data_IF_660335113538
#
_entry.id   IF_660335113538
#
_cell.length_a   1.000
_cell.length_b   1.000
_cell.length_c   1.000
_cell.angle_alpha   90.00
_cell.angle_beta   90.00
_cell.angle_gamma   90.00
#
_symmetry.space_group_name_H-M   'P 1'
#
loop_
_entity.id
_entity.type
_entity.pdbx_description
1 polymer ?
#
# COMPACT_ATOMS: atom_id res chain seq x y z
N UNK A 1 11.43 5.01 37.95
CA UNK A 1 12.46 5.47 38.79
C UNK A 1 13.21 7.13 38.16
N UNK A 2 13.30 7.42 38.66
CA UNK A 2 13.98 9.27 38.22
C UNK A 2 15.61 9.32 38.77
N UNK A 3 16.09 9.79 37.71
CA UNK A 3 17.16 10.67 37.81
C UNK A 3 17.60 11.33 36.66
N UNK A 4 17.26 12.73 36.00
CA UNK A 4 17.99 13.90 36.59
C UNK A 4 19.86 13.51 36.99
N UNK A 5 20.91 14.62 35.88
CA UNK A 5 20.45 15.82 36.63
C UNK A 5 22.16 16.54 35.83
N UNK A 6 22.00 17.91 35.43
CA UNK A 6 23.24 19.09 34.78
C UNK A 6 24.47 18.22 34.07
N UNK A 7 24.71 19.46 33.22
CA UNK A 7 25.70 20.87 33.69
C UNK A 7 25.30 21.49 32.53
N UNK A 8 25.23 22.57 32.52
CA UNK A 8 25.77 24.37 33.32
C UNK A 8 27.15 24.65 32.68
N UNK A 9 28.20 25.83 31.71
CA UNK A 9 26.83 27.29 31.75
C UNK A 9 28.52 28.08 31.56
N UNK A 10 28.38 29.11 30.68
CA UNK A 10 28.97 30.62 31.03
C UNK A 10 30.35 30.50 29.34
N UNK A 11 30.06 31.53 28.74
CA UNK A 11 29.68 33.24 29.02
C UNK A 11 29.73 34.20 27.77
N UNK A 12 29.06 35.10 28.82
CA UNK A 12 28.84 36.15 27.25
C UNK A 12 29.94 37.37 27.56
N UNK A 13 29.79 37.88 26.76
CA UNK A 13 30.88 39.51 27.24
C UNK A 13 30.26 40.60 26.25
N UNK A 14 30.06 41.46 26.90
CA UNK A 14 29.16 43.15 26.67
C UNK A 14 29.94 44.37 25.95
N UNK A 15 29.42 44.73 24.70
CA UNK A 15 29.62 45.77 24.55
C UNK A 15 28.48 46.95 24.25
N UNK A 16 28.72 47.86 25.25
CA UNK A 16 27.84 49.30 26.09
C UNK A 16 28.10 50.57 24.95
N UNK A 17 27.00 51.17 24.23
CA UNK A 17 26.85 52.94 24.35
C UNK A 17 25.83 53.49 23.14
N UNK A 18 24.78 53.47 23.44
CA UNK A 18 23.97 54.60 23.91
C UNK A 18 23.63 55.70 22.56
N UNK A 19 22.45 56.09 22.41
CA UNK A 19 21.78 57.07 22.14
C UNK A 19 20.54 56.85 21.99
N UNK A 20 19.63 57.79 23.00
CA UNK A 20 18.51 57.67 23.02
C UNK A 20 18.06 58.49 22.47
N UNK A 21 16.67 58.57 21.69
CA UNK A 21 15.35 59.41 21.80
C UNK A 21 14.28 59.07 21.20
N UNK A 22 13.40 59.30 22.39
CA UNK A 22 12.09 59.86 22.19
C UNK A 22 10.82 59.70 21.19
N UNK A 23 9.63 58.36 21.67
CA UNK A 23 8.42 58.53 20.94
C UNK A 23 7.66 57.32 21.45
N UNK A 24 6.71 57.63 22.49
CA UNK A 24 5.84 56.94 22.99
C UNK A 24 4.50 57.08 22.40
N UNK A 25 4.76 56.28 21.72
CA UNK A 25 2.33 56.22 21.12
C UNK A 25 1.64 54.75 21.53
N UNK A 26 1.01 55.54 22.59
CA UNK A 26 0.22 54.80 23.52
C UNK A 26 -1.20 54.00 22.58
N UNK A 27 -0.71 53.48 21.57
CA UNK A 27 -2.18 52.85 20.78
C UNK A 27 -2.10 51.59 19.75
N UNK A 28 -1.19 50.76 20.23
CA UNK A 28 -0.22 49.41 19.31
C UNK A 28 -1.23 48.14 20.13
N UNK A 29 -2.53 48.16 19.67
CA UNK A 29 -3.45 46.29 19.42
C UNK A 29 -1.80 45.06 19.38
N UNK A 30 -1.76 43.97 19.99
CA UNK A 30 -0.97 43.33 20.38
C UNK A 30 -1.34 42.86 18.88
N UNK A 31 -0.20 42.98 17.70
CA UNK A 31 -0.17 42.21 16.73
C UNK A 31 -0.59 40.64 16.61
N UNK A 32 -1.44 40.31 15.88
CA UNK A 32 -1.48 38.74 15.41
C UNK A 32 -0.34 38.54 14.83
N UNK A 33 1.10 38.07 15.33
CA UNK A 33 1.45 37.47 14.38
C UNK A 33 1.04 35.94 13.76
N UNK A 34 0.88 36.17 12.63
CA UNK A 34 0.42 35.07 11.75
C UNK A 34 1.47 33.98 11.42
N UNK A 35 1.93 33.36 12.36
CA UNK A 35 2.97 32.71 11.96
C UNK A 35 2.78 31.57 10.80
N UNK A 36 3.39 31.88 10.18
CA UNK A 36 3.03 30.75 8.53
C UNK A 36 3.49 29.26 9.54
N UNK A 37 3.14 28.52 9.84
CA UNK A 37 3.90 27.36 10.05
C UNK A 37 4.39 26.84 8.50
N UNK A 38 5.38 26.73 8.43
CA UNK A 38 5.61 26.15 6.89
C UNK A 38 5.18 24.71 7.10
N UNK A 39 3.74 24.29 6.28
CA UNK A 39 3.37 23.22 5.96
C UNK A 39 4.59 22.88 4.60
N UNK A 40 4.74 21.89 5.41
CA UNK A 40 6.07 21.14 4.02
C UNK A 40 5.26 21.61 2.35
N UNK A 41 6.32 22.16 1.50
CA UNK A 41 5.55 22.76 0.06
C UNK A 41 4.68 21.37 -0.30
N UNK A 42 3.50 21.81 -0.35
CA UNK A 42 2.79 20.42 -1.01
C UNK A 42 2.69 20.69 -2.50
N UNK A 43 3.26 19.48 -2.60
CA UNK A 43 3.94 19.47 -4.10
C UNK A 43 2.53 19.07 -5.39
N UNK A 44 2.66 19.64 -6.26
CA UNK A 44 1.03 20.26 -7.10
C UNK A 44 1.38 19.30 -8.11
N UNK A 45 1.73 18.29 -8.33
CA UNK A 45 1.79 17.21 -9.22
C UNK A 45 2.55 16.30 -8.48
N UNK A 46 2.18 15.13 -8.75
CA UNK A 46 2.94 13.76 -9.08
C UNK A 46 3.11 13.16 -10.13
N UNK A 47 4.47 12.29 -9.94
CA UNK A 47 5.11 11.80 -11.53
C UNK A 47 5.32 10.45 -11.51
N UNK A 48 5.28 9.84 -12.51
CA UNK A 48 5.61 8.04 -12.67
C UNK A 48 6.24 8.45 -14.23
N UNK A 49 7.84 7.62 -14.54
CA UNK A 49 8.13 6.81 -15.60
C UNK A 49 8.06 6.12 -15.79
N UNK A 50 7.86 4.97 -16.91
CA UNK A 50 8.13 3.60 -17.64
C UNK A 50 8.28 4.06 -18.92
N UNK A 51 9.76 3.61 -19.02
CA UNK A 51 10.05 3.38 -20.40
C UNK A 51 10.01 4.83 -21.23
N UNK A 52 9.39 5.19 -22.54
CA UNK A 52 9.74 5.84 -23.03
C UNK A 52 8.29 7.40 -22.48
N UNK A 53 7.80 6.77 -21.62
CA UNK A 53 6.08 7.70 -21.24
C UNK A 53 6.88 8.10 -19.77
N UNK A 54 6.76 9.65 -19.52
CA UNK A 54 6.38 10.48 -18.21
C UNK A 54 5.43 10.69 -18.10
N UNK A 55 4.48 10.46 -16.91
CA UNK A 55 3.05 10.99 -16.78
C UNK A 55 3.09 11.84 -15.44
N UNK A 56 2.39 13.21 -15.32
CA UNK A 56 1.86 13.48 -14.24
C UNK A 56 0.91 14.18 -13.80
N UNK A 57 0.48 13.59 -12.68
CA UNK A 57 -1.16 14.11 -12.19
C UNK A 57 -0.81 15.55 -11.41
N UNK A 58 -1.99 16.52 -11.66
CA UNK A 58 -1.99 17.12 -10.46
C UNK A 58 -2.61 16.25 -9.11
N UNK A 59 -1.60 16.63 -7.93
CA UNK A 59 -2.12 16.38 -6.64
C UNK A 59 -3.66 16.82 -6.39
N UNK A 60 -4.18 17.52 -6.40
CA UNK A 60 -5.33 18.74 -6.04
C UNK A 60 -6.44 18.30 -6.83
N UNK A 61 -7.45 17.57 -6.97
CA UNK A 61 -8.78 17.51 -7.50
C UNK A 61 -9.54 18.60 -7.49
N UNK A 62 -10.35 18.75 -8.63
CA UNK A 62 -11.70 19.64 -8.62
C UNK A 62 -12.58 19.33 -8.70
N UNK A 63 -14.24 19.77 -8.33
CA UNK A 63 -15.32 19.47 -8.42
C UNK A 63 -15.83 20.48 -9.36
N UNK A 64 -16.79 19.49 -9.96
CA UNK A 64 -17.56 20.65 -11.23
C UNK A 64 -18.68 19.89 -11.45
N UNK A 65 -19.69 20.48 -12.27
CA UNK A 65 -20.70 19.89 -12.15
C UNK A 65 -20.62 19.43 -13.83
N UNK A 66 -20.86 18.08 -14.34
CA UNK A 66 -20.83 17.52 -15.42
C UNK A 66 -22.39 16.56 -15.67
N UNK A 67 -22.51 17.41 -16.60
CA UNK A 67 -24.29 16.47 -17.34
C UNK A 67 -25.39 16.20 -15.83
N UNK A 68 -25.18 17.20 -15.00
CA UNK A 68 -26.05 17.91 -13.87
C UNK A 68 -25.55 16.67 -12.84
N UNK A 69 -24.62 15.89 -12.63
CA UNK A 69 -23.86 15.25 -11.40
C UNK A 69 -22.50 16.40 -11.01
N UNK A 70 -22.62 16.20 -10.11
CA UNK A 70 -21.32 17.10 -9.03
C UNK A 70 -19.85 15.73 -9.51
N UNK A 71 -19.21 16.38 -9.91
CA UNK A 71 -17.75 15.05 -10.18
C UNK A 71 -16.13 15.56 -9.86
N UNK A 72 -15.93 14.92 -9.31
CA UNK A 72 -14.39 15.16 -8.99
C UNK A 72 -13.42 14.54 -10.84
N UNK A 73 -13.02 16.05 -10.41
CA UNK A 73 -11.90 16.10 -11.98
C UNK A 73 -10.61 15.52 -11.94
N UNK A 74 -9.71 14.83 -12.15
CA UNK A 74 -8.00 14.76 -11.77
C UNK A 74 -7.97 14.79 -13.23
N UNK A 75 -6.65 15.91 -13.16
CA UNK A 75 -5.93 16.34 -14.08
C UNK A 75 -4.23 15.43 -14.48
N UNK A 76 -4.10 14.87 -16.23
CA UNK A 76 -3.13 14.39 -16.07
C UNK A 76 -2.07 15.23 -17.31
N UNK A 77 -1.07 15.03 -17.49
CA UNK A 77 0.14 15.51 -18.12
C UNK A 77 0.90 14.37 -18.95
N UNK A 78 1.39 14.21 -19.93
CA UNK A 78 2.13 13.22 -20.46
C UNK A 78 3.36 13.80 -21.11
N UNK A 79 4.56 13.02 -21.47
CA UNK A 79 5.16 14.06 -22.64
C UNK A 79 5.24 13.53 -23.85
N UNK A 80 4.39 12.66 -23.88
CA UNK A 80 3.91 11.62 -25.56
C UNK A 80 2.47 12.01 -25.53
N UNK A 81 2.27 12.55 -27.16
CA UNK A 81 1.10 12.50 -27.74
C UNK A 81 -0.14 11.14 -27.04
N UNK A 82 -0.72 11.43 -26.86
CA UNK A 82 -1.88 10.46 -26.32
C UNK A 82 -3.09 9.90 -27.47
N UNK A 83 -3.09 8.81 -28.06
CA UNK A 83 -4.11 8.57 -28.36
C UNK A 83 -5.05 7.47 -28.20
N UNK A 84 -5.64 6.91 -26.59
CA UNK A 84 -6.49 6.51 -26.35
C UNK A 84 -6.13 6.59 -24.35
N UNK A 85 -7.14 6.46 -24.13
CA UNK A 85 -7.24 6.63 -22.51
C UNK A 85 -8.54 5.98 -21.98
N UNK A 86 -8.30 5.08 -21.23
CA UNK A 86 -9.52 4.45 -20.40
C UNK A 86 -9.17 4.24 -18.97
N UNK A 87 -10.24 4.24 -17.96
CA UNK A 87 -9.84 4.59 -16.63
C UNK A 87 -11.21 3.24 -16.55
N UNK A 88 -10.21 2.49 -15.23
CA UNK A 88 -11.21 0.83 -14.59
C UNK A 88 -10.56 0.61 -14.10
N UNK A 89 -11.38 -0.17 -13.04
CA UNK A 89 -11.32 -1.23 -11.90
C UNK A 89 -10.75 -2.71 -12.27
N UNK A 90 -10.57 -3.56 -11.64
CA UNK A 90 -10.38 -5.14 -12.13
C UNK A 90 -11.53 -5.34 -12.66
N UNK A 91 -11.72 -5.90 -13.61
CA UNK A 91 -12.86 -6.29 -14.45
C UNK A 91 -13.99 -5.43 -14.72
N UNK A 92 -13.68 -4.34 -14.69
CA UNK A 92 -15.21 -2.85 -14.72
C UNK A 92 -14.52 -1.63 -15.34
N UNK A 93 -14.79 -1.11 -16.18
CA UNK A 93 -15.04 0.27 -16.96
C UNK A 93 -15.34 1.19 -15.44
N UNK A 94 -14.88 2.42 -15.06
CA UNK A 94 -14.55 2.55 -13.73
C UNK A 94 -14.50 4.52 -14.34
N UNK A 95 -15.39 5.51 -13.60
CA UNK A 95 -15.00 6.37 -14.06
C UNK A 95 -14.92 7.07 -15.32
N UNK A 96 -14.91 8.07 -16.12
CA UNK A 96 -14.76 8.25 -17.19
C UNK A 96 -13.04 9.04 -17.58
N UNK A 97 -11.93 8.61 -18.38
CA UNK A 97 -11.31 9.25 -18.81
C UNK A 97 -11.35 9.73 -20.06
N UNK A 98 -11.13 10.83 -20.38
CA UNK A 98 -11.46 11.98 -21.68
C UNK A 98 -9.75 12.75 -21.91
N UNK A 99 -9.54 12.79 -23.28
CA UNK A 99 -8.01 13.25 -23.87
C UNK A 99 -8.48 14.83 -24.03
N UNK A 100 -8.17 15.82 -23.25
CA UNK A 100 -8.06 16.99 -23.17
C UNK A 100 -7.41 18.36 -24.43
N UNK A 101 -6.13 17.48 -24.41
CA UNK A 101 -5.34 17.82 -25.66
C UNK A 101 -4.67 17.03 -26.07
N UNK A 102 -3.72 16.80 -26.92
CA UNK A 102 -2.86 16.41 -27.75
C UNK A 102 -1.38 15.49 -26.22
N UNK A 103 -1.49 16.00 -25.21
CA UNK A 103 -0.81 15.35 -24.12
C UNK A 103 -1.20 15.26 -22.42
N UNK A 104 -2.37 15.98 -22.54
CA UNK A 104 -3.09 15.80 -21.68
C UNK A 104 -4.72 15.23 -21.51
N UNK A 105 -5.30 14.63 -20.62
CA UNK A 105 -6.61 14.33 -20.01
C UNK A 105 -6.91 14.01 -19.09
N UNK A 106 -8.04 14.17 -18.64
CA UNK A 106 -8.46 14.51 -17.37
C UNK A 106 -9.58 12.90 -16.96
N UNK A 107 -9.84 12.60 -15.59
CA UNK A 107 -10.08 11.53 -15.12
C UNK A 107 -11.69 12.28 -14.24
N UNK A 108 -12.94 11.36 -14.66
CA UNK A 108 -13.89 12.43 -14.52
C UNK A 108 -14.60 11.01 -13.55
N UNK A 109 -14.63 11.31 -11.80
CA UNK A 109 -15.54 10.81 -11.08
C UNK A 109 -16.81 10.92 -10.79
N UNK A 110 -18.07 10.48 -10.66
CA UNK A 110 -18.87 11.44 -10.67
C UNK A 110 -19.49 10.92 -9.12
N UNK A 111 -19.99 11.83 -8.63
CA UNK A 111 -19.94 12.03 -7.03
C UNK A 111 -20.99 11.03 -6.96
N UNK A 112 -21.22 9.74 -5.63
CA UNK A 112 -21.74 8.59 -5.37
C UNK A 112 -20.86 7.35 -5.39
N UNK A 113 -21.32 6.38 -5.72
CA UNK A 113 -20.86 4.68 -5.26
C UNK A 113 -19.39 4.74 -6.16
N UNK A 114 -18.94 5.54 -7.70
CA UNK A 114 -17.88 5.61 -7.61
C UNK A 114 -16.66 6.18 -6.65
N UNK A 115 -17.07 7.49 -6.54
CA UNK A 115 -15.98 8.21 -5.89
C UNK A 115 -16.04 7.97 -4.45
N UNK A 116 -17.09 7.52 -3.88
CA UNK A 116 -17.25 6.41 -2.35
C UNK A 116 -16.22 5.31 -2.66
N UNK A 117 -15.75 4.28 -3.36
CA UNK A 117 -15.36 3.24 -3.79
C UNK A 117 -14.03 3.58 -3.76
N UNK A 118 -13.31 4.55 -4.57
CA UNK A 118 -11.72 5.21 -4.71
C UNK A 118 -11.57 5.63 -3.67
N UNK A 119 -12.32 6.36 -3.00
CA UNK A 119 -11.91 6.90 -1.90
C UNK A 119 -11.86 6.43 -0.35
N UNK A 120 -12.60 5.02 -0.78
CA UNK A 120 -12.48 3.62 0.19
C UNK A 120 -10.84 3.32 0.09
N UNK A 121 -10.03 3.39 -0.92
CA UNK A 121 -8.62 3.06 -0.99
C UNK A 121 -8.91 2.30 -2.28
N UNK A 122 -9.59 2.07 -3.02
CA UNK A 122 -9.49 1.19 -4.33
C UNK A 122 -8.84 2.03 -5.15
N UNK A 123 -7.62 1.23 -5.19
CA UNK A 123 -7.02 1.93 -6.84
C UNK A 123 -8.42 2.07 -7.86
N UNK A 124 -7.23 3.23 -8.52
CA UNK A 124 -7.82 3.38 -10.08
C UNK A 124 -6.75 3.08 -11.16
N UNK A 125 -6.73 2.39 -12.07
CA UNK A 125 -6.31 1.90 -12.92
C UNK A 125 -6.53 2.79 -14.42
N UNK A 126 -5.82 3.49 -15.09
CA UNK A 126 -5.83 3.65 -16.76
C UNK A 126 -5.02 3.40 -17.42
N UNK A 127 -5.51 2.88 -18.34
CA UNK A 127 -4.81 2.61 -19.87
C UNK A 127 -4.32 3.69 -20.33
N UNK A 128 -3.45 3.70 -21.39
CA UNK A 128 -3.12 5.11 -21.84
C UNK A 128 -1.79 4.24 -23.17
N UNK A 129 -2.79 4.87 -24.21
CA UNK A 129 -2.29 4.58 -25.45
C UNK A 129 -1.52 5.84 -26.06
N UNK A 130 -0.56 5.88 -26.77
CA UNK A 130 0.47 6.85 -27.15
C UNK A 130 0.92 6.31 -28.87
N UNK A 131 0.86 7.90 -29.50
CA UNK A 131 1.22 7.64 -30.90
C UNK A 131 2.40 7.79 -30.95
N UNK A 132 3.60 8.03 -29.66
CA UNK A 132 4.94 8.35 -30.01
C UNK A 132 5.68 7.34 -28.90
N UNK A 133 6.68 6.97 -29.05
CA UNK A 133 6.93 6.08 -28.04
C UNK A 133 7.53 4.56 -28.24
N UNK A 134 8.26 4.05 -27.56
CA UNK A 134 8.32 2.49 -27.59
C UNK A 134 8.62 2.02 -25.70
N UNK A 135 7.74 0.88 -25.50
CA UNK A 135 6.51 0.67 -25.78
C UNK A 135 5.15 1.99 -26.04
N UNK A 136 3.94 1.84 -27.16
CA UNK A 136 3.39 2.71 -27.28
C UNK A 136 1.96 2.19 -26.24
N UNK A 137 1.58 1.43 -25.38
CA UNK A 137 0.76 0.91 -24.42
C UNK A 137 1.01 1.07 -23.18
N UNK A 138 0.48 1.45 -22.02
CA UNK A 138 0.54 2.07 -21.10
C UNK A 138 -0.31 1.63 -19.99
N UNK A 139 -0.14 1.48 -18.57
CA UNK A 139 -1.24 1.31 -17.71
C UNK A 139 -0.28 1.81 -16.20
N UNK A 140 -1.51 3.16 -15.59
CA UNK A 140 -0.87 3.44 -15.16
C UNK A 140 -1.84 3.66 -13.52
N UNK A 141 -1.51 3.58 -12.60
CA UNK A 141 -2.45 2.92 -11.08
C UNK A 141 -2.30 4.34 -10.81
N UNK A 142 -3.63 4.78 -9.94
CA UNK A 142 -3.68 6.22 -8.86
C UNK A 142 -4.41 5.60 -8.12
N UNK A 143 -4.28 5.87 -6.68
CA UNK A 143 -4.83 6.05 -5.37
C UNK A 143 -5.47 7.58 -4.89
N UNK A 144 -6.50 8.20 -4.75
CA UNK A 144 -6.92 8.87 -4.15
C UNK A 144 -7.56 8.94 -2.51
N UNK A 145 -7.33 10.11 -2.02
CA UNK A 145 -7.46 9.97 -0.67
C UNK A 145 -7.72 11.45 -0.38
N UNK A 146 -8.99 11.76 0.75
CA UNK A 146 -9.28 13.08 1.31
C UNK A 146 -8.02 13.42 2.05
N UNK A 147 -7.11 14.74 2.11
CA UNK A 147 -6.19 15.26 2.46
C UNK A 147 -6.36 16.67 2.62
N UNK A 148 -5.96 17.18 4.14
CA UNK A 148 -5.99 18.15 5.00
C UNK A 148 -4.75 19.46 4.19
N UNK A 149 -4.99 20.46 3.87
CA UNK A 149 -4.45 21.37 3.54
C UNK A 149 -4.28 22.94 3.84
N UNK A 150 -4.15 23.88 3.46
CA UNK A 150 -4.11 25.42 3.50
C UNK A 150 -4.09 25.43 4.97
N UNK A 151 -3.25 25.03 5.86
CA UNK A 151 -3.20 24.95 7.58
C UNK A 151 -2.81 26.74 7.80
N UNK A 152 -3.43 27.34 8.86
CA UNK A 152 -3.64 28.32 9.33
C UNK A 152 -4.28 28.71 10.48
N UNK A 153 -3.34 29.54 11.33
CA UNK A 153 -3.96 29.67 12.86
C UNK A 153 -2.84 29.36 13.62
N UNK A 154 -3.18 28.21 14.49
CA UNK A 154 -2.52 28.46 16.22
C UNK A 154 -1.55 27.07 15.84
N UNK A 155 -0.06 27.27 16.20
CA UNK A 155 0.74 26.27 15.76
C UNK A 155 0.63 25.25 17.36
N UNK A 156 0.06 24.97 17.92
CA UNK A 156 -0.18 24.23 19.00
C UNK A 156 -1.36 23.43 18.68
N UNK A 157 -2.18 23.36 17.36
CA UNK A 157 -3.11 22.73 16.96
C UNK A 157 -2.12 22.04 15.19
N UNK A 158 -1.65 21.03 15.73
CA UNK A 158 -0.98 20.00 14.72
C UNK A 158 -2.21 18.93 14.18
N UNK A 159 -2.77 19.19 12.87
CA UNK A 159 -3.71 18.74 11.94
C UNK A 159 -3.25 17.78 11.01
N UNK A 160 -2.79 16.34 11.64
CA UNK A 160 -2.32 15.63 10.32
C UNK A 160 -2.99 15.51 9.07
N UNK A 161 -1.93 15.94 8.08
CA UNK A 161 -2.58 15.78 6.26
C UNK A 161 -3.28 14.61 6.15
N UNK A 162 -3.62 13.25 6.60
CA UNK A 162 -3.96 12.18 6.13
C UNK A 162 -5.68 11.91 6.52
N UNK A 163 -6.39 11.91 6.08
CA UNK A 163 -7.56 11.49 6.20
C UNK A 163 -7.97 10.00 5.81
N UNK A 164 -7.66 8.56 6.40
CA UNK A 164 -7.75 7.49 5.62
C UNK A 164 -9.06 6.63 5.81
N UNK A 165 -9.18 5.62 4.73
CA UNK A 165 -10.55 4.70 5.17
C UNK A 165 -10.06 3.92 6.36
N UNK A 166 -10.82 3.72 6.86
CA UNK A 166 -10.62 2.82 8.18
C UNK A 166 -12.05 1.60 8.40
N UNK A 167 -11.67 0.39 8.39
CA UNK A 167 -13.05 -0.44 8.66
C UNK A 167 -13.50 -0.01 10.04
N UNK A 168 -14.33 0.25 10.26
CA UNK A 168 -15.23 0.09 11.27
C UNK A 168 -16.53 0.15 11.55
N UNK A 169 -17.33 -1.34 12.31
CA UNK A 169 -18.38 -1.74 11.72
C UNK A 169 -19.67 -0.83 12.44
N UNK A 170 -20.48 -0.20 11.58
CA UNK A 170 -21.71 0.59 11.94
C UNK A 170 -22.52 0.44 11.07
N UNK A 171 -23.88 1.37 11.66
CA UNK A 171 -25.13 1.02 10.97
C UNK A 171 -25.37 1.93 9.17
N UNK A 172 -24.70 2.50 9.55
CA UNK A 172 -24.84 3.52 8.18
C UNK A 172 -23.52 2.95 6.80
N UNK A 173 -22.61 1.87 7.42
CA UNK A 173 -21.47 1.41 6.09
C UNK A 173 -20.76 0.62 7.48
N UNK A 174 -19.63 0.94 6.48
CA UNK A 174 -18.47 -0.35 7.25
C UNK A 174 -16.93 0.86 7.24
N UNK A 175 -17.16 1.74 6.31
CA UNK A 175 -16.03 2.69 5.99
C UNK A 175 -16.04 4.11 6.91
N UNK A 176 -15.39 4.08 7.23
CA UNK A 176 -14.82 5.53 7.95
C UNK A 176 -13.77 6.29 7.80
N UNK A 177 -13.84 7.50 7.32
CA UNK A 177 -12.48 8.40 6.75
C UNK A 177 -12.28 8.78 8.17
N UNK A 178 -11.25 8.89 8.57
CA UNK A 178 -10.16 8.98 9.74
C UNK A 178 -9.33 9.85 9.98
N UNK A 179 -9.55 11.05 10.42
CA UNK A 179 -8.15 12.02 10.47
C UNK A 179 -8.09 12.11 12.21
N UNK A 180 -6.62 13.46 12.39
CA UNK A 180 -6.10 13.29 13.58
C UNK A 180 -6.16 14.72 13.68
N UNK A 181 -5.87 15.06 15.17
CA UNK A 181 -5.47 16.47 15.56
C UNK A 181 -4.87 16.32 16.45
N UNK A 182 -3.22 16.73 16.75
CA UNK A 182 -2.49 16.80 18.25
C UNK A 182 -2.83 17.92 18.44
N UNK A 183 -2.96 17.79 19.93
CA UNK A 183 -3.37 19.32 20.55
C UNK A 183 -3.44 19.07 21.93
N UNK A 184 -2.66 19.38 23.02
CA UNK A 184 -3.05 19.28 24.48
C UNK A 184 -3.99 20.44 25.15
N UNK A 185 -5.66 19.48 24.63
CA UNK A 185 -6.59 20.26 25.06
C UNK A 185 -6.98 19.84 26.16
N UNK A 186 -8.52 19.86 26.86
CA UNK A 186 -9.48 19.46 27.60
C UNK A 186 -10.30 18.93 26.37
N UNK A 187 -10.69 19.50 25.21
CA UNK A 187 -11.75 19.90 24.18
C UNK A 187 -11.42 20.01 22.75
N UNK A 188 -11.85 19.51 21.81
CA UNK A 188 -11.54 20.10 20.40
C UNK A 188 -13.15 20.39 19.97
N UNK A 189 -13.39 21.26 19.04
CA UNK A 189 -14.75 21.04 18.09
C UNK A 189 -14.39 21.34 17.02
N UNK A 190 -14.91 20.86 16.04
CA UNK A 190 -14.57 21.51 14.81
C UNK A 190 -15.94 21.85 14.02
N UNK A 191 -16.19 22.99 13.18
CA UNK A 191 -17.16 23.66 12.90
C UNK A 191 -16.75 24.00 11.56
N UNK A 192 -17.85 23.87 10.43
CA UNK A 192 -17.92 24.03 9.32
C UNK A 192 -19.62 24.21 8.80
N UNK A 193 -19.80 24.65 7.62
CA UNK A 193 -21.42 24.53 6.89
C UNK A 193 -21.96 23.31 6.41
N UNK A 194 -20.85 22.51 6.43
CA UNK A 194 -21.27 21.07 5.82
C UNK A 194 -20.02 20.68 6.38
N UNK A 195 -20.50 19.01 6.08
CA UNK A 195 -18.86 17.69 6.23
C UNK A 195 -17.95 18.28 7.54
N UNK A 196 -18.70 18.55 8.60
CA UNK A 196 -18.32 18.82 10.12
C UNK A 196 -18.01 16.62 10.54
N UNK A 197 -17.10 16.55 11.00
CA UNK A 197 -16.87 15.21 11.75
C UNK A 197 -17.11 14.88 13.04
N UNK A 198 -17.54 13.66 13.49
CA UNK A 198 -17.21 13.70 14.91
C UNK A 198 -15.91 13.25 15.43
N UNK A 199 -16.23 14.45 16.29
CA UNK A 199 -14.83 14.40 17.24
C UNK A 199 -14.82 13.37 18.34
N UNK A 200 -13.41 12.99 19.01
CA UNK A 200 -13.05 12.13 19.71
C UNK A 200 -12.36 11.74 20.24
N UNK A 201 -12.16 12.44 22.05
CA UNK A 201 -10.61 11.96 22.27
C UNK A 201 -10.19 10.68 22.57
N UNK A 202 -8.96 10.45 22.15
CA UNK A 202 -8.14 9.14 21.99
C UNK A 202 -7.27 9.26 23.20
N UNK A 203 -6.90 10.46 23.95
CA UNK A 203 -6.04 10.68 25.00
C UNK A 203 -5.66 11.76 25.57
N UNK A 204 -4.33 11.94 26.40
CA UNK A 204 -4.32 13.63 26.74
C UNK A 204 -3.80 14.87 25.57
N UNK A 205 -3.28 14.44 24.48
CA UNK A 205 -3.24 15.22 23.66
C UNK A 205 -3.79 14.86 22.03
N UNK A 206 -4.05 13.92 22.12
CA UNK A 206 -4.63 13.29 20.54
C UNK A 206 -6.10 13.04 20.44
N UNK A 207 -7.04 13.64 19.39
CA UNK A 207 -8.32 13.59 19.19
C UNK A 207 -8.61 13.26 17.58
N UNK A 208 -9.40 12.42 16.96
CA UNK A 208 -9.90 11.36 16.46
C UNK A 208 -10.88 11.80 15.43
N UNK A 209 -10.91 12.36 14.27
CA UNK A 209 -12.12 12.56 13.36
C UNK A 209 -12.63 11.62 12.33
N UNK A 210 -13.57 11.51 12.91
CA UNK A 210 -14.54 10.23 11.82
C UNK A 210 -15.67 10.99 11.09
N UNK A 211 -15.25 10.62 9.80
CA UNK A 211 -16.48 11.15 8.96
C UNK A 211 -16.87 9.64 7.93
N UNK A 212 -18.79 9.98 7.78
CA UNK A 212 -19.19 9.18 7.03
C UNK A 212 -19.12 9.55 5.94
N UNK A 213 -19.32 8.79 4.44
CA UNK A 213 -19.03 9.38 3.26
C UNK A 213 -19.96 10.48 2.77
N UNK A 214 -21.47 10.60 3.16
CA UNK A 214 -22.76 11.70 3.57
C UNK A 214 -21.66 13.18 4.24
N UNK A 215 -20.83 12.71 5.58
CA UNK A 215 -20.58 13.95 5.28
C UNK A 215 -18.66 14.40 4.84
N UNK A 216 -18.31 13.23 4.54
CA UNK A 216 -16.46 13.70 3.90
C UNK A 216 -16.48 14.60 2.70
N UNK A 217 -17.43 14.32 1.93
CA UNK A 217 -17.70 13.89 0.53
C UNK A 217 -18.18 15.77 0.21
N UNK A 218 -18.92 16.52 1.08
CA UNK A 218 -19.22 18.16 1.38
C UNK A 218 -18.17 18.69 1.65
N UNK A 219 -17.63 18.05 2.50
CA UNK A 219 -16.01 18.69 3.44
C UNK A 219 -15.03 18.52 2.21
N UNK A 220 -14.98 18.07 1.11
CA UNK A 220 -13.65 17.81 0.16
C UNK A 220 -14.08 18.78 -0.83
N UNK A 221 -15.55 19.50 -0.83
CA UNK A 221 -15.73 20.44 -1.84
C UNK A 221 -14.80 21.46 -1.79
N UNK A 222 -13.69 21.61 -3.90
CA UNK A 222 -12.98 22.72 -3.76
C UNK A 222 -13.62 23.58 -3.47
N UNK A 223 -12.95 24.85 -2.39
CA UNK A 223 -13.37 26.32 -2.01
C UNK A 223 -14.62 26.23 -1.20
N UNK A 224 -14.89 25.21 -0.57
CA UNK A 224 -16.02 25.16 0.70
C UNK A 224 -15.33 26.16 1.67
N UNK A 225 -15.77 26.60 2.33
CA UNK A 225 -15.19 27.17 3.87
C UNK A 225 -14.52 26.46 4.76
N UNK A 226 -13.01 26.84 5.15
CA UNK A 226 -12.00 26.44 5.46
C UNK A 226 -12.44 25.40 7.13
N UNK A 227 -12.75 24.22 7.30
CA UNK A 227 -13.15 23.83 8.79
C UNK A 227 -12.00 24.33 9.74
N UNK A 228 -13.11 24.93 10.86
CA UNK A 228 -12.34 25.29 11.87
C UNK A 228 -12.38 24.77 13.17
N UNK A 229 -11.05 24.52 13.47
CA UNK A 229 -10.87 24.04 14.76
C UNK A 229 -10.15 24.81 15.64
N UNK A 230 -11.28 23.98 17.06
CA UNK A 230 -11.26 25.51 17.95
C UNK A 230 -10.86 24.34 19.08
N UNK A 231 -9.90 24.53 20.01
CA UNK A 231 -9.27 23.54 21.27
C UNK A 231 -9.54 24.62 22.67
N UNK A 232 -9.73 23.65 23.77
CA UNK A 232 -9.61 24.50 25.04
C UNK A 232 -8.54 23.71 25.59
N UNK A 233 -7.28 24.86 25.23
CA UNK A 233 -6.23 24.28 25.99
C UNK A 233 -6.49 23.92 27.66
N UNK A 234 -5.10 22.61 27.97
CA UNK A 234 -5.40 22.69 29.67
C UNK A 234 -5.19 23.68 30.21
N UNK A 235 -4.39 24.72 30.06
CA UNK A 235 -4.18 26.02 30.61
C UNK A 235 -5.71 27.25 30.97
N UNK A 236 -6.35 27.22 30.78
CA UNK A 236 -7.47 27.68 30.06
C UNK A 236 -7.62 28.52 29.06
N UNK A 237 -7.00 28.46 28.16
CA UNK A 237 -7.00 28.87 27.19
C UNK A 237 -7.57 28.80 25.69
N UNK A 238 -7.83 29.73 25.00
CA UNK A 238 -8.47 28.87 23.45
C UNK A 238 -7.11 29.06 22.13
N UNK A 239 -7.24 27.97 21.54
CA UNK A 239 -6.60 27.96 20.15
C UNK A 239 -7.27 27.51 18.88
N UNK A 240 -7.07 28.01 17.87
CA UNK A 240 -7.93 28.21 16.58
C UNK A 240 -6.87 27.80 15.37
N UNK A 241 -7.36 26.82 14.49
CA UNK A 241 -6.60 26.78 13.55
C UNK A 241 -7.63 26.02 12.31
N UNK A 242 -7.32 26.70 11.55
CA UNK A 242 -8.18 26.28 9.78
C UNK A 242 -7.68 25.86 8.69
N UNK A 243 -8.05 24.23 8.51
CA UNK A 243 -7.59 23.81 7.05
C UNK A 243 -9.07 23.35 6.08
N UNK A 244 -8.46 23.27 5.03
CA UNK A 244 -9.16 22.74 3.94
C UNK A 244 -9.21 21.39 3.52
N UNK A 245 -9.58 20.35 3.32
CA UNK A 245 -10.17 19.29 3.02
C UNK A 245 -10.28 18.93 1.54
N UNK A 246 -9.79 17.89 1.01
CA UNK A 246 -9.65 17.98 -0.75
C UNK A 246 -9.38 16.65 -1.10
N UNK A 247 -9.95 15.97 -1.84
CA UNK A 247 -9.60 14.92 -2.72
C UNK A 247 -8.68 15.15 -3.18
N UNK A 248 -7.07 14.20 -3.03
CA UNK A 248 -5.91 14.40 -3.46
C UNK A 248 -5.57 12.94 -3.96
N UNK A 249 -4.82 13.38 -5.35
CA UNK A 249 -4.13 11.88 -5.79
C UNK A 249 -3.12 11.01 -5.48
N UNK A 250 -2.61 10.71 -4.52
CA UNK A 250 -1.77 10.24 -3.17
C UNK A 250 -0.52 9.37 -4.12
N UNK A 251 -0.84 8.70 -4.38
CA UNK A 251 -0.03 7.93 -5.40
C UNK A 251 0.06 7.90 -6.68
N UNK A 252 1.09 7.40 -7.98
CA UNK A 252 0.92 7.41 -8.96
C UNK A 252 2.02 6.52 -9.61
N UNK A 253 2.09 5.40 -9.78
CA UNK A 253 2.85 4.24 -10.67
C UNK A 253 2.53 4.04 -11.86
N UNK A 254 3.64 3.69 -12.76
CA UNK A 254 3.41 3.37 -14.83
C UNK A 254 3.79 2.04 -14.50
N UNK A 255 3.02 0.94 -15.73
CA UNK A 255 3.72 -0.43 -15.84
C UNK A 255 3.95 -0.49 -17.32
N UNK A 256 4.18 -1.28 -18.40
CA UNK A 256 4.12 -1.66 -19.74
C UNK A 256 3.69 -2.99 -19.58
N UNK A 257 3.40 -3.61 -18.71
CA UNK A 257 3.34 -5.06 -18.29
C UNK A 257 1.54 -5.07 -18.05
N UNK A 258 1.32 -6.43 -17.26
CA UNK A 258 0.25 -6.81 -17.56
C UNK A 258 -0.06 -6.50 -15.78
N UNK A 259 -1.01 -4.85 -15.82
CA UNK A 259 -1.55 -4.38 -14.28
C UNK A 259 -1.99 -5.71 -13.30
N UNK A 260 -2.91 -6.71 -13.31
CA UNK A 260 -2.77 -7.83 -12.40
C UNK A 260 -1.51 -8.72 -12.25
N UNK A 261 -0.82 -8.43 -12.96
CA UNK A 261 0.56 -8.94 -12.37
C UNK A 261 1.44 -7.99 -11.61
N UNK A 262 0.96 -7.02 -12.27
CA UNK A 262 2.49 -5.63 -11.69
C UNK A 262 1.60 -5.39 -9.91
N UNK A 263 0.20 -5.09 -10.55
CA UNK A 263 -0.41 -4.90 -9.00
C UNK A 263 -1.88 -5.92 -8.14
N UNK A 264 -1.19 -6.89 -8.49
CA UNK A 264 -2.13 -7.73 -7.75
C UNK A 264 -3.67 -6.76 -6.75
N UNK A 265 -4.66 -7.83 -7.00
CA UNK A 265 -5.60 -7.06 -5.90
C UNK A 265 -5.10 -7.89 -4.62
N UNK A 266 -4.99 -7.34 -3.92
CA UNK A 266 -4.56 -7.64 -2.42
C UNK A 266 -5.25 -9.07 -1.84
N UNK A 267 -4.86 -9.82 -1.46
CA UNK A 267 -5.86 -10.88 -0.67
C UNK A 267 -5.96 -10.59 1.21
N UNK A 268 -6.62 -11.86 1.92
CA UNK A 268 -6.49 -11.78 3.21
C UNK A 268 -4.97 -12.18 3.70
N UNK A 269 -3.79 -11.46 3.71
CA UNK A 269 -2.82 -10.85 4.76
C UNK A 269 -2.56 -11.57 5.84
N UNK A 270 -1.33 -12.43 6.25
CA UNK A 270 -1.61 -13.13 7.42
C UNK A 270 -1.57 -11.98 8.73
N UNK A 271 -0.86 -10.64 8.35
CA UNK A 271 -0.90 -9.82 9.64
C UNK A 271 -2.11 -8.88 10.10
N UNK A 272 -3.33 -8.34 8.70
CA UNK A 272 -4.48 -8.25 9.25
C UNK A 272 -5.24 -9.04 9.61
N UNK A 273 -4.91 -10.80 8.92
CA UNK A 273 -5.69 -11.44 9.36
C UNK A 273 -5.39 -11.65 11.03
N UNK A 274 -4.09 -12.12 11.61
CA UNK A 274 -4.07 -12.13 12.56
C UNK A 274 -4.46 -11.50 14.07
N UNK A 275 -4.70 -10.10 13.49
CA UNK A 275 -4.84 -9.19 14.41
C UNK A 275 -6.42 -9.19 14.11
N UNK A 276 -7.35 -9.37 13.22
CA UNK A 276 -8.47 -9.31 13.27
C UNK A 276 -8.82 -10.83 13.98
N UNK A 277 -8.15 -11.31 14.67
CA UNK A 277 -8.27 -13.28 14.86
C UNK A 277 -8.10 -12.76 16.38
N UNK A 278 -7.16 -11.99 16.73
CA UNK A 278 -6.59 -11.17 18.03
C UNK A 278 -7.70 -10.34 18.99
N UNK A 279 -8.04 -10.19 18.17
CA UNK A 279 -9.40 -8.60 18.30
C UNK A 279 -10.59 -9.60 19.24
N UNK A 280 -11.08 -8.68 19.94
CA UNK A 280 -12.50 -9.57 20.62
C UNK A 280 -14.30 -9.50 19.57
N UNK A 281 -14.66 -10.30 19.45
CA UNK A 281 -16.05 -10.81 18.57
C UNK A 281 -16.60 -9.32 18.55
N UNK A 282 -16.47 -8.72 19.58
CA UNK A 282 -17.80 -7.15 19.98
C UNK A 282 -16.84 -5.98 19.29
N UNK A 283 -15.53 -6.22 18.93
CA UNK A 283 -14.38 -5.27 18.53
C UNK A 283 -15.42 -4.47 17.00
N UNK A 284 -15.73 -3.25 17.29
CA UNK A 284 -16.18 -2.55 16.19
C UNK A 284 -15.41 -1.68 15.34
N UNK A 285 -14.54 -1.30 15.76
CA UNK A 285 -13.39 -0.63 15.14
C UNK A 285 -12.28 -1.40 15.01
N UNK A 286 -11.85 -1.90 13.56
CA UNK A 286 -11.08 -2.52 13.20
C UNK A 286 -9.81 -2.06 12.40
N UNK A 287 -9.45 -0.47 12.63
CA UNK A 287 -8.35 -0.01 12.36
C UNK A 287 -7.32 -0.25 12.48
N UNK A 288 -6.77 -0.80 14.03
CA UNK A 288 -5.37 -1.39 14.09
C UNK A 288 -5.04 -2.32 13.11
N UNK A 289 -5.69 -2.99 12.71
CA UNK A 289 -5.56 -4.38 11.65
C UNK A 289 -5.27 -3.92 10.37
N UNK A 290 -4.87 -2.67 9.85
CA UNK A 290 -4.65 -2.57 8.75
C UNK A 290 -5.68 -1.23 8.09
N UNK A 291 -5.72 -0.73 6.74
CA UNK A 291 -6.71 -0.20 5.88
C UNK A 291 -8.10 -0.72 5.57
N UNK A 292 -9.24 0.17 5.38
CA UNK A 292 -10.45 -0.45 5.05
C UNK A 292 -10.20 -1.51 3.93
N UNK A 293 -9.42 -1.50 2.95
CA UNK A 293 -9.47 -2.29 2.04
C UNK A 293 -8.78 -3.88 2.46
N UNK A 294 -7.69 -4.24 2.98
CA UNK A 294 -6.97 -5.10 3.91
C UNK A 294 -7.82 -5.72 4.85
N UNK A 295 -8.67 -5.26 5.66
CA UNK A 295 -9.74 -5.21 6.81
C UNK A 295 -10.77 -6.29 5.72
N UNK A 296 -11.30 -5.42 4.57
CA UNK A 296 -12.51 -5.80 4.10
C UNK A 296 -12.26 -7.04 3.58
N UNK A 297 -11.27 -6.75 2.48
CA UNK A 297 -10.76 -8.40 2.14
C UNK A 297 -10.47 -10.11 3.41
N UNK A 298 -10.10 -9.49 3.85
CA UNK A 298 -10.08 -10.49 5.10
C UNK A 298 -11.59 -11.16 5.28
N UNK A 299 -12.54 -9.89 5.81
CA UNK A 299 -13.88 -10.07 5.93
C UNK A 299 -14.36 -11.25 4.93
N UNK A 300 -13.91 -10.56 3.85
CA UNK A 300 -14.73 -11.17 2.98
C UNK A 300 -14.38 -12.70 2.56
N UNK A 301 -12.74 -12.91 3.08
CA UNK A 301 -12.60 -14.35 2.93
C UNK A 301 -12.79 -15.04 3.80
N UNK A 302 -13.20 -14.56 5.19
CA UNK A 302 -13.97 -15.05 6.21
C UNK A 302 -15.24 -15.80 5.97
N UNK A 303 -16.27 -14.65 5.75
CA UNK A 303 -17.52 -15.02 5.17
C UNK A 303 -17.36 -16.12 3.79
N UNK A 304 -16.87 -16.06 2.78
CA UNK A 304 -16.58 -17.21 2.36
C UNK A 304 -16.75 -18.53 2.53
N UNK A 305 -16.27 -18.53 3.65
CA UNK A 305 -16.10 -20.30 4.85
C UNK A 305 -17.07 -19.90 5.12
N UNK A 306 -18.01 -19.48 5.74
CA UNK A 306 -19.58 -19.24 6.58
C UNK A 306 -20.00 -20.48 5.58
N UNK A 307 -20.14 -21.73 6.57
CA UNK A 307 -21.38 -22.36 6.15
C UNK A 307 -20.85 -23.75 5.14
N UNK A 308 -19.66 -23.78 4.71
CA UNK A 308 -18.55 -24.48 4.36
C UNK A 308 -17.82 -25.32 5.24
N UNK A 309 -18.14 -26.64 4.75
CA UNK A 309 -16.99 -27.53 5.60
C UNK A 309 -15.40 -26.93 5.67
N UNK A 310 -15.08 -27.06 6.88
CA UNK A 310 -13.30 -26.72 7.21
C UNK A 310 -12.88 -28.12 6.74
N UNK A 311 -12.03 -27.65 6.14
CA UNK A 311 -10.87 -28.85 5.79
C UNK A 311 -9.54 -28.97 6.76
N UNK A 312 -9.23 -29.93 6.83
CA UNK A 312 -7.61 -29.80 7.57
C UNK A 312 -6.75 -29.45 6.16
N UNK A 313 -5.73 -29.02 6.52
CA UNK A 313 -4.49 -28.67 5.85
C UNK A 313 -4.07 -30.17 4.54
N UNK A 314 -4.77 -30.34 3.97
CA UNK A 314 -4.09 -31.60 2.34
C UNK A 314 -3.71 -30.70 1.04
N UNK A 315 -1.97 -31.35 0.58
CA UNK A 315 -2.16 -30.86 -0.64
C UNK A 315 -2.27 -31.77 -1.12
N UNK A 316 -3.44 -31.21 -2.29
CA UNK A 316 -3.81 -31.84 -3.30
C UNK A 316 -2.90 -31.07 -5.16
N UNK A 317 -2.37 -32.30 -4.94
CA UNK A 317 -1.79 -32.38 -6.43
C UNK A 317 -2.55 -31.05 -7.81
N UNK A 318 -1.58 -30.25 -8.38
CA UNK A 318 -2.47 -29.78 -9.62
C UNK A 318 -1.58 -29.26 -10.59
N UNK A 319 -1.86 -29.69 -12.00
CA UNK A 319 -1.19 -29.41 -13.14
C UNK A 319 -0.14 -28.24 -13.21
N UNK A 320 1.11 -28.73 -13.55
CA UNK A 320 2.51 -28.11 -13.55
C UNK A 320 2.67 -28.07 -14.82
N UNK A 321 2.09 -28.63 -16.00
CA UNK A 321 2.47 -28.43 -17.57
C UNK A 321 2.97 -27.22 -17.91
N UNK A 322 2.31 -26.24 -17.41
CA UNK A 322 2.14 -24.57 -17.64
C UNK A 322 4.30 -24.35 -17.40
N UNK A 323 4.71 -24.77 -16.78
CA UNK A 323 6.07 -24.34 -15.96
C UNK A 323 7.26 -25.15 -16.78
N UNK A 324 6.56 -26.15 -17.75
CA UNK A 324 7.64 -27.03 -18.45
C UNK A 324 8.36 -26.38 -19.09
N UNK A 325 7.83 -25.42 -19.67
CA UNK A 325 9.10 -24.80 -20.99
C UNK A 325 10.07 -24.15 -19.98
N UNK A 326 9.74 -23.03 -19.49
CA UNK A 326 10.84 -22.76 -17.89
C UNK A 326 12.09 -23.64 -17.64
N UNK A 327 11.47 -24.64 -17.05
CA UNK A 327 12.26 -25.68 -16.54
C UNK A 327 13.28 -26.25 -17.38
N UNK A 328 12.66 -26.34 -18.56
CA UNK A 328 13.45 -27.01 -19.98
C UNK A 328 14.59 -26.03 -20.48
N UNK A 329 14.51 -25.05 -20.37
CA UNK A 329 15.12 -23.54 -20.40
C UNK A 329 16.30 -23.73 -19.62
N UNK A 330 15.34 -23.79 -18.23
CA UNK A 330 17.18 -23.79 -17.20
C UNK A 330 18.26 -25.32 -17.08
N UNK A 331 16.70 -26.58 -17.54
CA UNK A 331 17.86 -27.18 -18.12
C UNK A 331 18.77 -27.28 -18.96
N UNK A 332 18.77 -26.55 -19.97
CA UNK A 332 19.73 -26.12 -21.24
C UNK A 332 21.15 -25.15 -20.81
N UNK A 333 22.36 -26.35 -20.92
CA UNK A 333 23.70 -25.93 -20.86
C UNK A 333 24.34 -26.77 -19.87
N UNK A 334 24.28 -28.02 -19.04
CA UNK A 334 24.98 -29.00 -18.92
C UNK A 334 26.27 -29.15 -19.83
N UNK A 335 27.43 -28.65 -19.27
CA UNK A 335 28.57 -29.09 -19.75
C UNK A 335 29.78 -30.01 -19.32
N UNK A 336 30.97 -30.20 -19.69
CA UNK A 336 32.36 -31.10 -19.97
C UNK A 336 32.13 -30.65 -18.01
N UNK A 337 32.36 -30.39 -17.60
CA UNK A 337 32.80 -29.90 -16.47
C UNK A 337 32.01 -29.43 -15.17
N UNK A 338 30.42 -28.87 -15.15
CA UNK A 338 29.91 -28.29 -14.48
C UNK A 338 28.48 -29.00 -15.01
N UNK A 339 27.58 -29.87 -14.42
CA UNK A 339 25.97 -29.78 -14.40
C UNK A 339 25.12 -29.64 -13.54
N UNK A 340 23.89 -29.37 -13.75
CA UNK A 340 22.63 -29.10 -13.14
C UNK A 340 21.27 -29.59 -13.85
N UNK A 341 20.18 -30.08 -12.54
CA UNK A 341 19.22 -30.66 -13.21
C UNK A 341 18.12 -30.23 -12.09
N UNK A 342 16.77 -29.39 -13.05
CA UNK A 342 15.60 -29.66 -12.12
C UNK A 342 14.90 -30.36 -12.68
N UNK A 343 14.12 -31.38 -11.70
CA UNK A 343 13.32 -32.23 -11.75
C UNK A 343 12.10 -31.82 -12.42
N UNK A 344 10.34 -32.01 -12.95
CA UNK A 344 9.63 -31.74 -13.11
C UNK A 344 8.74 -30.86 -11.88
N UNK A 345 8.23 -30.33 -12.00
CA UNK A 345 8.01 -28.77 -11.48
C UNK A 345 6.47 -29.26 -10.01
N UNK A 346 6.44 -29.87 -9.09
CA UNK A 346 5.35 -30.07 -8.02
C UNK A 346 4.32 -29.18 -8.21
N UNK A 347 3.44 -29.03 -8.25
CA UNK A 347 2.31 -28.05 -7.72
C UNK A 347 0.95 -28.53 -6.78
N UNK A 348 0.86 -27.56 -6.01
CA UNK A 348 -0.42 -28.07 -5.14
C UNK A 348 -1.02 -27.21 -4.84
N UNK A 349 -2.07 -27.56 -4.42
CA UNK A 349 -3.48 -27.07 -3.55
C UNK A 349 -3.76 -26.53 -2.27
N UNK A 350 -3.66 -25.81 -1.44
CA UNK A 350 -4.35 -25.66 -0.13
C UNK A 350 -6.14 -25.52 -0.02
N UNK A 351 -6.74 -26.49 0.92
CA UNK A 351 -8.05 -25.82 1.11
C UNK A 351 -8.48 -24.74 1.17
N UNK A 352 -9.68 -23.98 0.48
CA UNK A 352 -9.46 -22.96 0.46
C UNK A 352 -10.06 -22.50 1.52
N UNK A 353 -10.64 -23.19 2.55
CA UNK A 353 -11.29 -23.02 3.97
C UNK A 353 -10.85 -24.13 4.73
N UNK A 354 -9.56 -23.99 5.67
CA UNK A 354 -8.74 -24.94 6.47
C UNK A 354 -9.39 -24.76 7.50
N UNK A 355 -9.22 -26.06 8.51
CA UNK A 355 -9.88 -25.84 9.74
C UNK A 355 -8.29 -24.27 10.88
N UNK A 356 -7.16 -24.69 10.57
CA UNK A 356 -6.48 -24.13 11.00
C UNK A 356 -5.87 -22.93 9.66
N UNK A 357 -5.20 -21.66 9.79
CA UNK A 357 -4.30 -20.85 9.26
C UNK A 357 -3.37 -22.11 8.36
N UNK A 358 -3.42 -22.19 7.09
CA UNK A 358 -2.16 -22.59 6.34
C UNK A 358 -0.98 -21.76 6.55
N UNK A 359 0.46 -22.46 6.96
CA UNK A 359 1.27 -21.97 6.87
C UNK A 359 2.33 -22.48 6.07
N UNK A 360 3.70 -21.35 5.56
CA UNK A 360 4.81 -22.63 5.22
C UNK A 360 5.09 -23.61 5.84
N UNK A 361 5.22 -23.60 6.59
CA UNK A 361 5.90 -24.53 7.89
C UNK A 361 4.81 -26.00 7.89
N UNK A 362 3.56 -25.48 8.15
CA UNK A 362 2.32 -26.50 8.05
C UNK A 362 2.44 -27.39 6.55
N UNK A 363 3.00 -26.24 5.45
CA UNK A 363 3.21 -26.80 3.86
C UNK A 363 4.59 -27.82 3.86
N UNK A 364 5.36 -27.29 4.53
CA UNK A 364 6.57 -28.44 4.42
C UNK A 364 6.51 -29.22 5.23
N UNK A 365 5.31 -29.68 6.41
CA UNK A 365 5.51 -31.08 7.35
C UNK A 365 4.58 -31.59 6.45
N UNK A 366 3.89 -31.14 5.88
CA UNK A 366 3.24 -32.50 4.64
C UNK A 366 4.12 -32.91 3.63
N UNK A 367 4.66 -31.73 2.92
CA UNK A 367 5.80 -32.22 2.03
C UNK A 367 6.58 -33.37 2.70
N UNK A 368 7.23 -32.97 3.77
CA UNK A 368 7.97 -34.35 4.63
C UNK A 368 7.57 -35.43 4.74
N UNK A 369 6.35 -35.51 4.86
CA UNK A 369 5.08 -37.03 4.83
C UNK A 369 5.57 -37.48 3.09
N UNK A 370 5.18 -36.89 1.82
CA UNK A 370 4.88 -37.01 0.97
C UNK A 370 6.40 -37.25 0.00
N UNK A 371 7.60 -36.51 0.67
CA UNK A 371 8.99 -36.52 0.05
C UNK A 371 10.08 -37.36 0.52
N UNK A 372 10.18 -38.78 0.63
CA UNK A 372 11.21 -39.09 1.64
C UNK A 372 12.65 -38.69 0.71
N UNK A 373 13.44 -37.77 1.75
CA UNK A 373 15.16 -37.32 1.55
C UNK A 373 14.95 -35.99 1.50
N UNK A 374 13.93 -35.25 1.72
CA UNK A 374 13.58 -33.79 1.67
C UNK A 374 14.01 -33.00 2.84
N UNK A 375 15.08 -32.42 3.35
CA UNK A 375 15.87 -31.89 3.96
C UNK A 375 14.58 -31.38 5.63
N UNK A 376 15.24 -31.41 6.69
CA UNK A 376 14.45 -30.96 8.19
C UNK A 376 14.51 -29.70 7.85
N UNK A 377 13.06 -28.69 8.28
CA UNK A 377 13.14 -27.52 7.86
C UNK A 377 13.87 -26.90 8.64
N UNK A 378 14.69 -26.92 9.37
CA UNK A 378 15.92 -26.17 10.27
C UNK A 378 17.00 -26.35 9.30
N UNK A 379 17.15 -27.26 8.00
CA UNK A 379 18.36 -27.27 7.44
C UNK A 379 17.53 -26.40 6.05
N UNK A 380 16.83 -25.72 6.03
CA UNK A 380 16.39 -24.29 4.67
C UNK A 380 16.78 -23.10 5.61
N UNK A 381 16.14 -22.20 4.86
CA UNK A 381 16.08 -20.68 5.12
C UNK A 381 14.82 -20.56 4.66
N UNK A 382 14.10 -20.10 6.04
CA UNK A 382 12.71 -19.19 5.53
C UNK A 382 12.87 -18.02 5.23
N UNK A 383 11.94 -17.55 3.83
CA UNK A 383 12.00 -16.16 3.46
C UNK A 383 11.16 -15.46 2.67
N UNK A 384 10.58 -14.90 2.33
CA UNK A 384 9.38 -14.06 1.66
C UNK A 384 9.84 -13.90 0.39
N UNK A 385 9.22 -12.53 -0.49
CA UNK A 385 9.11 -12.15 -1.98
C UNK A 385 10.96 -12.04 -1.91
N UNK A 386 11.56 -11.35 -1.49
CA UNK A 386 12.56 -10.83 -1.42
C UNK A 386 13.82 -11.87 -1.62
N UNK A 387 13.39 -13.22 -0.70
CA UNK A 387 14.78 -14.03 -0.73
C UNK A 387 14.54 -15.64 -1.97
N UNK A 388 13.35 -15.71 -2.95
CA UNK A 388 13.46 -16.51 -4.19
C UNK A 388 15.05 -16.06 -4.90
N UNK A 389 15.44 -15.23 -4.64
CA UNK A 389 16.95 -14.93 -5.31
C UNK A 389 18.04 -15.68 -4.96
N UNK A 390 17.67 -16.23 -3.65
CA UNK A 390 18.67 -16.89 -2.73
C UNK A 390 18.80 -18.60 -3.51
N UNK A 391 17.60 -18.86 -4.02
CA UNK A 391 17.53 -20.51 -5.01
C UNK A 391 18.52 -20.44 -6.12
N UNK A 392 18.85 -21.31 -6.28
CA UNK A 392 20.19 -21.96 -7.36
C UNK A 392 19.10 -21.71 -8.56
N UNK A 393 17.91 -22.19 -7.81
CA UNK A 393 17.03 -22.51 -9.32
C UNK A 393 16.24 -20.88 -9.52
N UNK A 394 16.19 -19.83 -8.86
CA UNK A 394 15.63 -18.60 -9.28
C UNK A 394 16.46 -17.37 -9.27
N UNK A 395 17.53 -17.76 -9.12
CA UNK A 395 18.60 -16.58 -9.83
C UNK A 395 19.63 -16.74 -10.84
N UNK A 396 20.08 -15.78 -10.95
CA UNK A 396 21.27 -15.72 -12.02
C UNK A 396 22.13 -16.28 -11.43
N UNK A 397 22.92 -17.26 -12.11
CA UNK A 397 24.11 -18.19 -11.91
C UNK A 397 25.16 -18.78 -12.84
N UNK A 398 26.26 -18.86 -12.15
CA UNK A 398 26.78 -19.75 -13.17
C UNK A 398 26.14 -21.05 -13.77
N UNK A 399 25.50 -21.40 -13.56
CA UNK A 399 24.48 -22.66 -14.12
C UNK A 399 23.29 -22.06 -14.95
N UNK A 400 22.49 -21.03 -14.73
CA UNK A 400 22.10 -20.52 -15.41
C UNK A 400 21.24 -19.46 -15.29
N UNK A 401 20.01 -19.05 -16.14
CA UNK A 401 19.44 -17.62 -15.55
C UNK A 401 17.98 -18.66 -14.94
N UNK A 402 17.77 -18.14 -14.05
CA UNK A 402 16.60 -18.49 -12.93
C UNK A 402 15.83 -17.85 -13.23
N UNK A 403 15.70 -16.37 -13.64
CA UNK A 403 14.55 -15.06 -13.58
C UNK A 403 13.78 -15.56 -14.57
N UNK A 404 14.19 -16.25 -15.71
CA UNK A 404 12.78 -16.86 -16.67
C UNK A 404 12.06 -17.96 -15.88
N UNK A 405 12.45 -18.56 -14.72
CA UNK A 405 11.97 -19.34 -14.64
C UNK A 405 10.58 -18.82 -13.05
N UNK A 406 12.08 -17.86 -12.33
CA UNK A 406 10.85 -16.74 -11.52
C UNK A 406 9.90 -16.09 -11.80
N UNK A 407 9.88 -15.70 -13.53
CA UNK A 407 8.58 -14.97 -13.87
C UNK A 407 7.84 -16.01 -14.19
N UNK A 408 8.23 -16.66 -14.83
CA UNK A 408 6.70 -18.38 -15.51
C UNK A 408 5.96 -18.15 -13.92
N UNK A 409 6.71 -18.50 -13.00
CA UNK A 409 6.21 -19.02 -11.79
C UNK A 409 5.02 -18.06 -11.22
N UNK A 410 5.86 -16.29 -11.36
CA UNK A 410 4.97 -15.22 -10.21
C UNK A 410 3.62 -15.33 -11.62
N UNK A 411 4.05 -14.90 -13.24
CA UNK A 411 2.67 -15.07 -13.52
C UNK A 411 1.63 -16.26 -13.47
N UNK A 412 2.30 -17.46 -13.41
CA UNK A 412 1.59 -18.64 -12.82
C UNK A 412 0.56 -18.13 -11.71
N UNK A 413 1.68 -17.68 -10.40
CA UNK A 413 1.09 -17.61 -9.42
C UNK A 413 -0.19 -16.08 -9.42
N UNK A 414 0.17 -15.20 -10.56
CA UNK A 414 -0.79 -13.96 -10.53
C UNK A 414 0.50 -13.23 -9.52
N UNK A 415 1.83 -12.91 -9.10
CA UNK A 415 2.36 -12.20 -8.59
C UNK A 415 1.99 -11.64 -6.97
N UNK A 416 2.34 -12.04 -6.19
CA UNK A 416 2.02 -11.32 -4.71
C UNK A 416 3.10 -11.97 -3.59
N UNK A 417 2.64 -11.78 -2.50
CA UNK A 417 3.69 -12.21 -1.12
C UNK A 417 3.18 -13.75 -1.67
N UNK A 418 4.62 -14.31 -1.30
CA UNK A 418 4.99 -15.59 -1.54
C UNK A 418 6.14 -15.85 0.00
N UNK A 419 5.68 -17.05 0.55
CA UNK A 419 6.64 -17.73 1.76
C UNK A 419 7.36 -18.61 1.15
N UNK A 420 8.82 -18.31 0.93
CA UNK A 420 9.82 -19.65 0.21
C UNK A 420 10.56 -20.28 1.36
N UNK A 421 10.83 -21.21 1.08
CA UNK A 421 12.04 -22.29 1.97
C UNK A 421 12.87 -22.77 0.91
N UNK A 422 14.43 -22.67 1.39
CA UNK A 422 15.04 -22.77 0.41
C UNK A 422 15.99 -23.13 0.94
N UNK A 423 16.75 -24.85 0.80
CA UNK A 423 17.51 -25.89 1.48
C UNK A 423 18.43 -26.23 0.64
N UNK A 424 19.85 -26.54 0.57
CA UNK A 424 21.18 -27.27 -0.23
C UNK A 424 21.45 -28.24 0.94
N UNK A 425 21.80 -29.27 0.42
CA UNK A 425 22.69 -30.16 1.24
C UNK A 425 23.37 -30.98 -0.21
N UNK A 426 24.63 -31.11 0.40
CA UNK A 426 26.10 -32.21 -0.40
C UNK A 426 25.53 -33.37 -0.54
N UNK A 427 25.64 -33.80 -1.43
CA UNK A 427 25.56 -35.50 -1.44
C UNK A 427 26.77 -36.02 -2.34
N UNK A 428 27.03 -37.01 -1.47
CA UNK A 428 28.19 -37.57 -1.48
C UNK A 428 28.85 -38.05 -3.45
N UNK A 429 29.61 -37.52 -3.98
CA UNK A 429 30.20 -38.45 -5.42
C UNK A 429 31.29 -38.77 -5.55
N UNK A 430 31.83 -39.44 -6.18
CA UNK A 430 33.06 -40.14 -6.37
C UNK A 430 33.85 -38.98 -7.52
N UNK A 431 34.67 -38.01 -7.08
CA UNK A 431 36.09 -37.19 -7.60
C UNK A 431 34.62 -35.87 -8.03
N UNK A 432 34.16 -35.58 -7.14
CA UNK A 432 32.94 -34.48 -7.81
C UNK A 432 32.95 -33.98 -6.39
N UNK A 433 31.93 -32.41 -6.62
CA UNK A 433 30.96 -31.93 -5.81
C UNK A 433 29.44 -32.11 -6.45
N UNK A 434 28.42 -32.08 -5.53
CA UNK A 434 27.25 -32.85 -5.92
C UNK A 434 26.39 -31.97 -4.93
N UNK A 435 25.06 -31.01 -4.94
CA UNK A 435 24.26 -30.30 -4.14
C UNK A 435 23.15 -30.36 -4.34
N UNK A 436 22.34 -31.38 -3.64
CA UNK A 436 21.10 -31.22 -4.16
C UNK A 436 20.27 -29.90 -3.64
N UNK A 437 19.17 -29.66 -3.98
CA UNK A 437 17.99 -28.37 -3.91
C UNK A 437 16.77 -28.55 -3.36
N UNK A 438 16.69 -27.99 -2.51
CA UNK A 438 15.04 -27.93 -2.60
C UNK A 438 14.68 -26.24 -2.62
N UNK A 439 13.50 -25.81 -3.21
CA UNK A 439 13.00 -24.88 -3.22
C UNK A 439 11.39 -25.07 -2.84
N UNK A 440 10.86 -24.67 -2.08
CA UNK A 440 8.88 -24.50 -1.63
C UNK A 440 8.95 -23.55 -1.57
N UNK A 441 7.69 -23.14 -2.48
CA UNK A 441 7.32 -21.45 -2.75
C UNK A 441 5.66 -21.92 -2.20
N UNK A 442 5.09 -21.13 -1.19
CA UNK A 442 3.64 -20.56 -0.81
C UNK A 442 3.74 -19.76 -1.61
N UNK A 443 1.79 -19.47 -2.13
CA UNK A 443 1.51 -18.16 -2.16
C UNK A 443 -0.09 -18.81 -1.97
N UNK A 444 -0.11 -17.49 -0.34
CA UNK A 444 -1.42 -17.94 0.35
C UNK A 444 -2.62 -17.32 -0.53
N UNK A 445 -2.63 -16.08 -1.26
CA UNK A 445 -3.59 -15.79 -2.48
C UNK A 445 -4.14 -16.53 -3.18
N UNK A 446 -3.19 -17.72 -3.27
CA UNK A 446 -3.81 -18.57 -4.75
C UNK A 446 -4.37 -19.98 -3.75
N UNK A 447 -3.68 -19.84 -2.81
CA UNK A 447 -3.50 -21.56 -2.28
C UNK A 447 -2.86 -22.06 -3.02
N UNK A 448 -1.51 -21.91 -3.56
CA UNK A 448 -0.65 -22.28 -4.72
C UNK A 448 0.60 -22.61 -3.78
N UNK A 449 1.14 -23.66 -3.90
CA UNK A 449 2.02 -24.31 -3.28
C UNK A 449 2.61 -25.14 -4.79
N UNK A 450 4.48 -24.40 -4.77
CA UNK A 450 5.23 -25.03 -5.73
C UNK A 450 6.47 -25.30 -5.35
N UNK A 451 7.06 -26.51 -5.52
CA UNK A 451 8.03 -27.19 -5.29
C UNK A 451 8.81 -27.47 -6.60
N UNK A 452 10.40 -27.05 -6.00
CA UNK A 452 11.28 -27.32 -6.72
C UNK A 452 12.65 -28.28 -6.02
N UNK A 453 12.41 -29.40 -6.86
CA UNK A 453 13.82 -29.85 -6.32
C UNK A 453 14.63 -30.29 -7.79
N UNK A 454 16.43 -30.81 -7.30
CA UNK A 454 17.06 -30.69 -8.53
C UNK A 454 18.56 -31.01 -7.60
N UNK A 455 19.43 -30.72 -8.45
CA UNK A 455 21.03 -30.84 -8.13
C UNK A 455 22.05 -29.75 -8.81
N UNK A 456 22.67 -29.66 -8.36
CA UNK A 456 23.97 -28.87 -9.39
C UNK A 456 25.67 -30.14 -8.47
N UNK A 457 26.31 -30.21 -9.80
CA UNK A 457 27.88 -30.17 -9.28
C UNK A 457 28.90 -29.50 -10.58
N UNK A 458 29.94 -29.85 -9.83
CA UNK A 458 31.05 -29.75 -10.46
C UNK A 458 32.21 -30.94 -9.95
N UNK A 459 33.26 -31.41 -11.24
CA UNK A 459 34.54 -31.91 -11.13
C UNK A 459 35.23 -31.01 -9.54
N UNK A 460 35.58 -32.08 -8.83
CA UNK A 460 36.94 -31.79 -7.79
C UNK A 460 38.20 -31.38 -8.61
#
# INVERSE_FOLDING_TARGET
>A
MRLRELWWVGLAVLGVLACQDSGLDPGAAPGDDLGVSEAKATATRIYATEASLELSFETMGTFETRNGVRSLILHATANRYLEHVFSFIPDDGFGTANIISERRFEVVLPDGPELHEILSGRPLFIAIDTFTGTPTSYTAKIEVYPRFFDFRGASALVIDEEVDPVYVKNAEGNVVFRGRVDVAADALAVTAADGIPSVSRMDADTFRLDWTYSAVRPAMDPHTVPLVFDASLTGGTTARKTARLVARVTSLELTTGDAYEVWPTPGCYPGPEDCLNALPEEATDLSACGSYREVLHCLDARRACQGVPREPLVLRPVDSLPLEPARAVWNAGSNSGTWHYLEPIESYITPRCPTERVTIQGVLAKLAGTHPGMPAVEAGVLTDRAGPGQSVFLSQTSYGDGRVLLAALDSAATAGEVQAWVATSEEPCQNCHQFAHWTVLYYPFRNLVVVLRGHTGYDS
#
